data_IF_520510463088
#
_entry.id   IF_520510463088
#
_cell.length_a   1.000
_cell.length_b   1.000
_cell.length_c   1.000
_cell.angle_alpha   90.00
_cell.angle_beta   90.00
_cell.angle_gamma   90.00
#
_symmetry.space_group_name_H-M   'P 1'
#
loop_
_entity.id
_entity.type
_entity.pdbx_description
1 polymer ?
#
# COMPACT_ATOMS: atom_id res chain seq x y z
N UNK A 1 14.14 5.38 13.14
CA UNK A 1 14.67 3.73 12.91
C UNK A 1 14.12 3.01 12.97
N UNK A 2 13.30 2.50 12.00
CA UNK A 2 11.91 2.36 11.80
C UNK A 2 11.60 0.53 12.22
N UNK A 3 12.83 0.44 12.22
CA UNK A 3 12.75 -1.07 12.88
C UNK A 3 12.40 -1.05 14.44
N UNK A 4 13.16 -0.30 15.19
CA UNK A 4 13.39 0.12 16.42
C UNK A 4 12.17 1.11 16.80
N UNK A 5 11.32 1.62 16.11
CA UNK A 5 9.96 2.26 16.54
C UNK A 5 8.99 1.27 15.97
N UNK A 6 8.91 0.42 14.73
CA UNK A 6 7.63 0.00 14.79
C UNK A 6 8.33 -1.63 14.25
N UNK A 7 9.24 -1.94 14.15
CA UNK A 7 9.67 -3.41 13.97
C UNK A 7 9.65 -4.07 14.82
N UNK A 8 9.76 -3.37 16.36
CA UNK A 8 10.05 -4.42 17.42
C UNK A 8 8.58 -4.79 18.13
N UNK A 9 8.13 -3.85 17.44
CA UNK A 9 6.15 -4.53 17.88
C UNK A 9 5.64 -5.70 17.68
N UNK A 10 6.06 -5.76 16.70
CA UNK A 10 5.86 -7.97 15.98
C UNK A 10 6.88 -8.40 15.13
N UNK A 11 7.82 -7.89 14.89
CA UNK A 11 8.83 -8.98 13.89
C UNK A 11 9.36 -10.39 14.93
N UNK A 12 9.66 -9.71 16.60
CA UNK A 12 10.24 -10.67 16.97
C UNK A 12 9.29 -11.15 17.52
N UNK A 13 7.97 -11.45 17.32
CA UNK A 13 7.50 -11.93 17.65
C UNK A 13 7.16 -13.44 16.99
N UNK A 14 7.20 -13.59 16.35
CA UNK A 14 7.24 -14.46 15.11
C UNK A 14 8.64 -14.73 14.67
N UNK A 15 8.46 -16.06 14.94
CA UNK A 15 10.51 -16.72 14.83
C UNK A 15 11.07 -16.47 13.52
N UNK A 16 10.30 -16.61 12.37
CA UNK A 16 10.97 -16.71 11.39
C UNK A 16 10.82 -14.98 11.09
N UNK A 17 10.44 -14.33 11.07
CA UNK A 17 10.66 -12.72 10.87
C UNK A 17 11.70 -12.44 11.92
N UNK A 18 12.10 -12.79 13.10
CA UNK A 18 12.70 -12.97 13.57
C UNK A 18 14.41 -13.19 13.57
N UNK A 19 14.38 -14.17 12.97
CA UNK A 19 15.72 -15.04 12.13
C UNK A 19 16.39 -13.91 11.33
N UNK A 20 15.12 -12.72 10.45
CA UNK A 20 15.85 -12.00 9.71
C UNK A 20 16.04 -10.82 9.75
N UNK A 21 15.33 -10.41 10.35
CA UNK A 21 15.44 -8.87 10.91
C UNK A 21 16.00 -8.57 12.88
N UNK A 22 16.22 -9.86 13.31
CA UNK A 22 17.04 -9.68 14.34
C UNK A 22 18.84 -10.20 14.55
N UNK A 23 18.84 -9.65 14.90
CA UNK A 23 20.66 -10.01 15.50
C UNK A 23 21.03 -10.02 17.10
N UNK A 24 21.20 -11.22 17.32
CA UNK A 24 22.13 -11.44 19.00
C UNK A 24 20.54 -10.68 19.54
N UNK A 25 19.35 -11.22 19.74
CA UNK A 25 18.43 -10.86 20.46
C UNK A 25 17.95 -9.10 20.30
N UNK A 26 18.35 -8.25 19.66
CA UNK A 26 18.14 -6.91 19.18
C UNK A 26 17.67 -6.92 17.68
N UNK A 27 16.96 -5.63 17.22
CA UNK A 27 17.10 -5.21 15.47
C UNK A 27 18.49 -5.20 15.07
N UNK A 28 18.66 -5.32 13.89
CA UNK A 28 19.52 -4.55 12.89
C UNK A 28 20.18 -3.24 13.03
N UNK A 29 20.72 -2.73 13.44
CA UNK A 29 21.30 -1.75 13.33
C UNK A 29 22.15 -1.10 12.49
N UNK A 30 21.91 0.72 12.30
CA UNK A 30 22.50 1.52 10.76
C UNK A 30 24.06 1.35 10.96
N UNK A 31 24.28 0.32 9.45
CA UNK A 31 25.43 0.02 9.31
C UNK A 31 25.62 -1.42 9.18
N UNK A 32 24.58 -2.46 9.89
CA UNK A 32 24.74 -3.88 9.43
C UNK A 32 24.32 -4.16 8.17
N UNK A 33 24.29 -5.26 7.85
CA UNK A 33 24.11 -5.92 6.28
C UNK A 33 22.92 -7.04 6.75
N UNK A 34 21.57 -6.34 5.87
CA UNK A 34 20.73 -7.30 5.64
C UNK A 34 20.71 -8.28 4.84
N UNK A 35 20.81 -9.49 5.12
CA UNK A 35 20.79 -10.54 3.95
C UNK A 35 19.53 -11.67 4.04
N UNK A 36 19.29 -11.24 2.94
CA UNK A 36 17.80 -12.45 3.01
C UNK A 36 17.78 -13.46 2.10
N UNK A 37 18.29 -14.35 2.38
CA UNK A 37 18.48 -15.87 1.27
C UNK A 37 17.02 -16.08 1.06
N UNK A 38 16.30 -16.45 1.98
CA UNK A 38 14.38 -16.77 1.32
C UNK A 38 14.07 -16.49 1.07
N UNK A 39 13.90 -14.69 0.58
CA UNK A 39 13.29 -14.15 0.16
C UNK A 39 14.32 -13.73 -1.66
N UNK A 40 15.59 -14.16 -1.38
CA UNK A 40 16.39 -14.49 -2.55
C UNK A 40 16.10 -15.38 -3.51
N UNK A 41 15.98 -16.74 -2.38
CA UNK A 41 15.10 -17.94 -3.19
C UNK A 41 13.78 -17.70 -4.08
N UNK A 42 12.91 -17.06 -3.06
CA UNK A 42 11.10 -16.65 -3.47
C UNK A 42 11.42 -15.66 -5.03
N UNK A 43 12.09 -15.19 -5.05
CA UNK A 43 12.40 -14.16 -6.03
C UNK A 43 13.45 -15.02 -7.13
N UNK A 44 14.46 -15.36 -7.00
CA UNK A 44 14.94 -16.81 -8.26
C UNK A 44 13.94 -17.70 -8.65
N UNK A 45 13.15 -18.16 -8.09
CA UNK A 45 11.97 -19.21 -8.38
C UNK A 45 11.12 -18.10 -9.21
N UNK A 46 10.89 -17.25 -8.78
CA UNK A 46 9.44 -16.46 -9.91
C UNK A 46 10.26 -15.92 -10.86
N UNK A 47 11.76 -15.50 -10.59
CA UNK A 47 12.33 -15.46 -12.33
C UNK A 47 12.16 -16.51 -13.19
N UNK A 48 12.58 -17.82 -12.61
CA UNK A 48 12.39 -18.72 -13.39
C UNK A 48 10.93 -19.05 -14.14
N UNK A 49 10.37 -19.36 -13.10
CA UNK A 49 8.91 -20.16 -13.16
C UNK A 49 7.59 -19.03 -13.56
N UNK A 50 7.80 -17.51 -13.31
CA UNK A 50 7.20 -16.67 -13.11
C UNK A 50 6.13 -16.03 -12.26
N UNK A 51 5.14 -15.95 -12.30
CA UNK A 51 4.15 -15.82 -11.14
C UNK A 51 3.47 -16.63 -10.61
N UNK A 52 3.19 -17.66 -11.53
CA UNK A 52 2.70 -18.76 -11.09
C UNK A 52 3.55 -19.74 -10.17
N UNK A 53 4.86 -19.31 -9.74
CA UNK A 53 5.85 -19.76 -8.85
C UNK A 53 4.82 -18.80 -7.32
N UNK A 54 4.31 -17.86 -7.19
CA UNK A 54 4.12 -16.96 -6.58
C UNK A 54 2.40 -17.57 -5.78
N UNK A 55 1.46 -17.76 -6.92
CA UNK A 55 -0.13 -17.79 -6.63
C UNK A 55 0.06 -19.49 -6.93
N UNK A 56 1.04 -20.50 -7.23
CA UNK A 56 0.33 -21.83 -7.51
C UNK A 56 1.48 -22.95 -7.05
N UNK A 57 2.85 -22.23 -6.91
CA UNK A 57 3.69 -22.62 -6.89
C UNK A 57 4.64 -23.26 -5.34
N UNK A 58 6.32 -23.03 -4.92
CA UNK A 58 6.46 -23.65 -3.81
C UNK A 58 6.08 -22.05 -3.09
N UNK A 59 5.97 -20.65 -3.48
CA UNK A 59 5.46 -19.33 -2.78
C UNK A 59 4.11 -19.99 -1.92
N UNK A 60 3.25 -20.26 -2.99
CA UNK A 60 1.83 -20.56 -2.53
C UNK A 60 1.55 -21.27 -1.40
N UNK A 61 2.24 -22.35 -1.37
CA UNK A 61 2.48 -23.32 -0.53
C UNK A 61 3.30 -22.98 0.66
N UNK A 62 4.17 -22.47 0.82
CA UNK A 62 4.37 -22.18 2.01
C UNK A 62 3.29 -21.19 2.60
N UNK A 63 2.54 -19.97 2.14
CA UNK A 63 1.70 -18.81 2.44
C UNK A 63 0.32 -19.65 2.65
N UNK A 64 0.06 -20.94 2.22
CA UNK A 64 -1.33 -21.34 2.93
C UNK A 64 -0.79 -22.70 3.97
N UNK A 65 0.74 -22.70 4.07
CA UNK A 65 0.94 -23.68 4.96
C UNK A 65 1.13 -22.60 6.43
N UNK A 66 1.85 -21.66 6.16
CA UNK A 66 1.70 -20.17 7.17
C UNK A 66 0.13 -20.00 7.53
N UNK A 67 -0.54 -20.07 6.72
CA UNK A 67 -2.13 -19.53 7.33
C UNK A 67 -2.60 -20.78 8.03
N UNK A 68 -2.62 -21.94 7.41
CA UNK A 68 -3.36 -22.95 8.31
C UNK A 68 -2.48 -23.30 9.61
N UNK A 69 -1.15 -23.32 9.77
CA UNK A 69 -0.48 -23.76 11.30
C UNK A 69 -0.67 -22.64 12.24
N UNK A 70 -1.66 -21.19 11.65
CA UNK A 70 -1.95 -20.28 12.72
C UNK A 70 -2.82 -19.85 12.87
N UNK A 71 -4.31 -20.88 12.19
CA UNK A 71 -5.47 -20.53 11.94
C UNK A 71 -5.81 -19.12 11.24
N UNK A 72 -5.10 -18.96 9.66
CA UNK A 72 -5.06 -17.88 8.99
C UNK A 72 -6.31 -18.35 8.22
N UNK A 73 -6.89 -17.43 6.90
CA UNK A 73 -7.78 -17.93 5.95
C UNK A 73 -7.31 -18.39 4.49
N UNK A 74 -6.25 -17.78 4.03
CA UNK A 74 -5.62 -17.87 2.90
C UNK A 74 -5.34 -19.15 2.35
N UNK A 75 -5.85 -19.59 1.43
CA UNK A 75 -5.44 -21.27 0.95
C UNK A 75 -4.64 -21.23 -0.64
N UNK A 76 -4.40 -22.40 -1.07
CA UNK A 76 -3.82 -22.01 -2.61
C UNK A 76 -5.08 -22.05 -3.51
N UNK A 77 -6.09 -22.22 -3.16
CA UNK A 77 -7.20 -22.08 -3.92
C UNK A 77 -7.40 -20.24 -3.57
N UNK A 78 -7.52 -19.89 -2.82
CA UNK A 78 -7.58 -18.60 -2.73
C UNK A 78 -6.00 -17.49 -3.46
N UNK A 79 -5.12 -17.87 -3.19
CA UNK A 79 -4.24 -17.73 -4.34
C UNK A 79 -4.16 -17.88 -5.71
N UNK A 80 -4.76 -19.19 -6.20
CA UNK A 80 -4.89 -19.72 -7.38
C UNK A 80 -5.91 -18.82 -7.85
N UNK A 81 -6.93 -18.58 -7.35
CA UNK A 81 -8.18 -17.29 -7.79
C UNK A 81 -7.96 -16.16 -7.95
N UNK A 82 -6.76 -15.59 -7.18
CA UNK A 82 -6.33 -14.09 -7.46
C UNK A 82 -6.18 -13.64 -9.18
N UNK A 83 -6.66 -12.92 -9.14
CA UNK A 83 -6.50 -11.67 -10.68
C UNK A 83 -6.39 -9.95 -9.99
N UNK A 84 -5.18 -9.86 -10.78
CA UNK A 84 -4.86 -8.23 -10.97
C UNK A 84 -5.93 -8.08 -12.10
N UNK A 85 -6.59 -6.72 -12.22
CA UNK A 85 -7.72 -6.44 -12.56
C UNK A 85 -7.40 -4.72 -13.49
N UNK A 86 -7.23 -5.00 -14.55
CA UNK A 86 -6.62 -3.31 -15.60
C UNK A 86 -8.18 -2.57 -15.23
N UNK A 87 -8.24 -1.18 -14.86
CA UNK A 87 -9.52 -0.72 -14.62
C UNK A 87 -8.75 0.74 -15.22
N UNK A 88 -10.07 1.32 -16.41
CA UNK A 88 -9.83 2.64 -16.42
C UNK A 88 -9.69 4.06 -15.77
N UNK A 89 -8.61 4.39 -15.50
CA UNK A 89 -8.50 5.58 -14.67
C UNK A 89 -9.37 6.36 -14.21
N UNK A 90 -9.95 6.76 -13.01
CA UNK A 90 -10.39 8.50 -12.91
C UNK A 90 -9.73 9.36 -13.23
N UNK A 91 -10.65 10.30 -14.01
CA UNK A 91 -9.94 11.19 -14.71
C UNK A 91 -10.92 12.38 -14.41
N UNK A 92 -10.22 13.61 -14.26
CA UNK A 92 -10.84 14.99 -14.11
C UNK A 92 -10.19 16.40 -14.71
N UNK A 93 -11.04 17.55 -14.88
CA UNK A 93 -10.20 18.56 -15.82
C UNK A 93 -10.33 19.48 -14.28
N UNK A 94 -9.14 20.28 -14.10
CA UNK A 94 -8.48 20.86 -13.47
C UNK A 94 -7.82 22.21 -13.97
N UNK A 95 -8.74 23.62 -14.11
CA UNK A 95 -7.60 24.67 -14.84
C UNK A 95 -7.18 24.18 -16.27
N UNK A 96 -7.58 23.46 -16.82
CA UNK A 96 -7.15 22.74 -18.05
C UNK A 96 -5.89 22.10 -18.26
N UNK A 97 -6.11 21.24 -16.91
CA UNK A 97 -5.10 20.08 -16.59
C UNK A 97 -6.01 18.82 -16.98
N UNK A 98 -5.43 17.71 -17.52
CA UNK A 98 -6.19 16.47 -17.06
C UNK A 98 -5.26 15.79 -16.05
N UNK A 99 -6.29 15.65 -15.02
CA UNK A 99 -5.25 15.04 -13.35
C UNK A 99 -6.20 13.30 -14.23
N UNK A 100 -5.74 12.33 -13.90
CA UNK A 100 -5.92 10.69 -13.71
C UNK A 100 -5.18 10.51 -12.67
N UNK A 101 -6.33 9.19 -11.61
CA UNK A 101 -6.14 8.66 -10.62
C UNK A 101 -6.75 7.67 -10.47
N UNK A 102 -6.30 6.41 -9.52
CA UNK A 102 -6.53 5.37 -9.34
C UNK A 102 -8.83 4.95 -8.92
N UNK A 103 -9.32 4.37 -9.72
CA UNK A 103 -10.64 4.10 -9.59
C UNK A 103 -10.78 2.69 -8.26
N UNK A 104 -12.26 2.92 -8.16
CA UNK A 104 -11.93 1.30 -7.02
C UNK A 104 -11.70 0.51 -7.10
N UNK A 105 -11.14 -0.11 -6.86
CA UNK A 105 -11.37 -0.13 -5.11
C UNK A 105 -10.72 1.20 -4.18
N UNK A 106 -9.80 1.92 -4.83
CA UNK A 106 -9.13 3.51 -4.32
C UNK A 106 -10.30 4.13 -4.36
N UNK A 107 -10.45 4.61 -3.30
CA UNK A 107 -11.39 6.03 -2.66
C UNK A 107 -10.55 6.70 -3.53
N UNK A 108 -9.30 7.09 -3.42
CA UNK A 108 -8.25 8.59 -3.78
C UNK A 108 -8.08 9.06 -5.20
N UNK A 109 -8.94 8.72 -6.11
CA UNK A 109 -9.21 9.05 -7.28
C UNK A 109 -10.36 9.89 -7.59
N UNK A 110 -11.63 9.45 -7.18
CA UNK A 110 -12.55 9.83 -7.51
C UNK A 110 -12.38 11.28 -6.31
N UNK A 111 -12.42 11.54 -4.74
CA UNK A 111 -12.26 12.22 -3.90
C UNK A 111 -11.21 12.86 -4.59
N UNK A 112 -10.17 12.91 -5.12
CA UNK A 112 -9.30 13.68 -5.43
C UNK A 112 -9.90 14.61 -6.95
N UNK A 113 -10.16 14.26 -7.81
CA UNK A 113 -10.80 14.82 -8.64
C UNK A 113 -12.40 15.49 -8.18
N UNK A 114 -12.68 14.79 -7.13
CA UNK A 114 -13.73 15.74 -6.38
C UNK A 114 -13.59 17.31 -5.99
N UNK A 115 -12.33 16.88 -5.10
CA UNK A 115 -11.83 17.89 -3.79
C UNK A 115 -11.45 19.08 -5.11
N UNK A 116 -11.07 18.88 -6.23
CA UNK A 116 -10.67 19.45 -7.42
C UNK A 116 -11.51 20.00 -8.01
N UNK A 117 -12.54 19.69 -8.70
CA UNK A 117 -13.83 20.38 -8.93
C UNK A 117 -14.30 21.40 -8.06
N UNK A 118 -14.63 21.22 -6.80
CA UNK A 118 -14.91 21.97 -5.61
C UNK A 118 -13.86 23.16 -5.68
N UNK A 119 -12.37 23.23 -5.39
CA UNK A 119 -11.44 24.15 -5.27
C UNK A 119 -11.56 25.04 -6.57
N UNK A 120 -11.61 24.09 -7.91
CA UNK A 120 -12.11 25.16 -8.98
C UNK A 120 -12.94 26.33 -9.06
N UNK A 121 -13.47 26.23 -8.41
CA UNK A 121 -14.82 27.76 -8.01
C UNK A 121 -13.88 28.80 -7.40
N UNK A 122 -13.10 28.65 -6.59
CA UNK A 122 -11.99 29.12 -5.75
C UNK A 122 -10.71 29.94 -6.78
N UNK A 123 -10.75 31.23 -6.67
CA UNK A 123 -9.27 31.65 -6.94
C UNK A 123 -8.23 31.44 -6.20
N UNK A 124 -7.50 29.66 -6.13
CA UNK A 124 -6.59 29.37 -5.24
C UNK A 124 -5.55 30.06 -5.03
N UNK A 125 -4.93 30.58 -6.72
CA UNK A 125 -3.65 31.14 -6.90
C UNK A 125 -3.90 32.66 -6.07
N UNK A 126 -4.49 33.56 -6.24
CA UNK A 126 -4.90 34.81 -5.11
C UNK A 126 -4.41 34.22 -3.52
N UNK A 127 -5.48 33.20 -3.64
CA UNK A 127 -5.00 32.90 -2.26
C UNK A 127 -3.38 32.87 -1.38
N UNK A 128 -2.77 32.11 -2.30
CA UNK A 128 -1.45 31.57 -2.21
C UNK A 128 -1.32 30.45 -1.24
N UNK A 129 -0.23 30.19 -1.69
CA UNK A 129 0.00 28.95 -0.71
C UNK A 129 0.36 29.12 0.93
N UNK A 130 -0.32 28.21 1.94
CA UNK A 130 -0.18 28.55 3.32
C UNK A 130 -1.01 29.68 4.01
N UNK A 131 -1.88 30.42 3.31
CA UNK A 131 -3.02 31.61 3.97
C UNK A 131 -3.67 30.80 4.46
N UNK A 132 -4.52 31.68 5.09
CA UNK A 132 -5.81 31.12 6.06
C UNK A 132 -6.98 30.77 5.48
N UNK A 133 -7.20 31.41 4.09
CA UNK A 133 -7.90 31.32 3.55
C UNK A 133 -7.95 30.08 2.56
N UNK A 134 -6.84 29.86 2.00
CA UNK A 134 -6.46 28.57 0.96
C UNK A 134 -6.53 27.46 2.01
N UNK A 135 -6.40 27.50 2.84
CA UNK A 135 -6.11 26.17 3.94
C UNK A 135 -7.66 25.62 4.30
N UNK A 136 -8.60 27.02 4.60
CA UNK A 136 -9.95 26.93 4.76
C UNK A 136 -10.87 26.52 4.18
N UNK A 137 -10.44 27.10 2.68
CA UNK A 137 -11.44 26.09 1.96
C UNK A 137 -10.86 24.60 1.46
N UNK A 138 -9.74 24.56 1.43
CA UNK A 138 -9.35 22.90 1.25
C UNK A 138 -9.91 21.91 1.96
N UNK A 139 -9.63 22.43 3.45
CA UNK A 139 -10.26 21.53 4.62
C UNK A 139 -11.84 21.90 4.65
N UNK A 140 -12.40 22.75 4.59
CA UNK A 140 -14.01 22.41 4.15
C UNK A 140 -14.17 21.60 2.75
N UNK A 141 -13.45 21.78 1.67
CA UNK A 141 -14.16 20.78 0.52
C UNK A 141 -13.51 19.34 0.96
N UNK A 142 -12.49 19.07 1.51
CA UNK A 142 -11.84 17.76 2.36
C UNK A 142 -12.86 16.91 3.01
N UNK A 143 -13.75 18.03 4.05
CA UNK A 143 -14.51 17.26 5.19
C UNK A 143 -15.92 16.34 4.03
N UNK A 144 -16.29 17.63 3.20
CA UNK A 144 -17.56 17.08 1.86
C UNK A 144 -17.19 15.46 1.59
N UNK A 145 -15.72 15.13 0.73
CA UNK A 145 -15.43 14.53 0.22
C UNK A 145 -15.44 12.99 0.65
N UNK A 146 -14.81 13.13 2.21
CA UNK A 146 -14.49 12.43 3.62
C UNK A 146 -15.92 11.43 3.82
N UNK A 147 -16.86 12.86 3.92
CA UNK A 147 -18.37 12.79 4.19
C UNK A 147 -19.00 11.24 3.26
N UNK A 148 -18.92 11.69 1.55
CA UNK A 148 -19.20 10.85 0.73
C UNK A 148 -18.67 10.20 0.31
N UNK A 149 -17.30 9.56 0.98
CA UNK A 149 -16.07 8.43 1.11
C UNK A 149 -16.90 7.25 1.60
N UNK A 150 -17.62 7.68 3.12
CA UNK A 150 -17.70 6.96 4.07
C UNK A 150 -19.35 6.56 3.87
N UNK A 151 -20.31 6.98 3.00
CA UNK A 151 -21.72 6.56 2.71
C UNK A 151 -21.42 4.78 1.87
#
# INVERSE_FOLDING_TARGET
DDLKTYGSEVLPNHENSKAIFWKEGEPLKKGDTLVQANLAKSLEMIAENGPDEFYKGTIAEQIAQEMQKNGGLITKEDLAAYKAVERTPISGDYRGYQVYSMPPPSSGGIHIVQILNILENFDMKKYGFGSADAMQIMAEAEKYAYADRSE
#
